data_IF_536607734657
#
_entry.id   IF_536607734657
#
_cell.length_a   1.000
_cell.length_b   1.000
_cell.length_c   1.000
_cell.angle_alpha   90.00
_cell.angle_beta   90.00
_cell.angle_gamma   90.00
#
_symmetry.space_group_name_H-M   'P 1'
#
loop_
_entity.id
_entity.type
_entity.pdbx_description
1 polymer ?
#
# COMPACT_ATOMS: atom_id res chain seq x y z
N UNK A 1 -12.99 -27.06 5.27
CA UNK A 1 -11.87 -27.12 6.05
C UNK A 1 -11.85 -25.76 6.91
N UNK A 2 -11.36 -25.67 7.63
CA UNK A 2 -10.96 -24.74 9.01
C UNK A 2 -9.80 -23.75 8.74
N UNK A 3 -10.07 -22.48 8.34
CA UNK A 3 -8.75 -21.77 7.60
C UNK A 3 -8.83 -20.39 8.30
N UNK A 4 -7.85 -20.28 8.86
CA UNK A 4 -7.13 -19.30 9.62
C UNK A 4 -6.39 -18.22 8.75
N UNK A 5 -6.84 -16.61 8.69
CA UNK A 5 -6.57 -15.62 7.76
C UNK A 5 -6.25 -14.74 8.96
N UNK A 6 -4.99 -14.43 9.15
CA UNK A 6 -3.97 -13.03 9.77
C UNK A 6 -2.78 -12.17 9.02
N UNK A 7 -3.72 -11.31 9.54
CA UNK A 7 -2.48 -10.17 9.47
C UNK A 7 -1.80 -10.16 10.86
N UNK A 8 -0.58 -10.37 10.73
CA UNK A 8 0.07 -10.62 12.23
C UNK A 8 0.29 -9.60 13.32
N UNK A 9 -0.19 -9.79 14.67
CA UNK A 9 0.55 -9.05 15.05
C UNK A 9 1.70 -8.18 15.12
N UNK A 10 2.06 -6.73 15.32
CA UNK A 10 3.15 -5.80 15.06
C UNK A 10 3.66 -5.22 16.35
N UNK A 11 4.68 -4.95 16.60
CA UNK A 11 5.60 -4.69 17.77
C UNK A 11 5.17 -3.14 17.25
N UNK A 12 5.62 -2.26 17.88
CA UNK A 12 5.45 -0.45 18.50
C UNK A 12 6.79 -0.72 17.13
N UNK A 13 7.12 0.22 16.27
CA UNK A 13 5.62 1.33 15.47
C UNK A 13 4.91 -0.29 15.15
N UNK A 14 3.47 -0.08 14.90
CA UNK A 14 2.68 -0.50 13.92
C UNK A 14 3.27 -0.58 12.87
N UNK A 15 3.00 -1.54 11.67
CA UNK A 15 3.30 -1.36 10.04
C UNK A 15 2.25 -1.58 9.58
N UNK A 16 1.87 -0.83 8.42
CA UNK A 16 0.48 -0.79 7.30
C UNK A 16 1.37 -2.57 6.49
N UNK A 17 0.36 -2.91 6.54
CA UNK A 17 0.46 -4.81 5.82
C UNK A 17 -0.56 -4.03 4.77
N UNK A 18 -0.91 -3.73 3.94
CA UNK A 18 -1.36 -3.55 2.82
C UNK A 18 -0.83 -1.81 1.81
N UNK A 19 -0.22 -2.81 0.25
CA UNK A 19 -0.31 -1.57 -0.10
C UNK A 19 1.49 -2.20 -0.84
N UNK A 20 1.77 -1.41 -1.60
CA UNK A 20 2.82 -1.29 -2.64
C UNK A 20 4.19 -0.89 -1.88
N UNK A 21 4.06 0.06 -1.46
CA UNK A 21 4.91 1.04 -0.48
C UNK A 21 4.89 0.42 1.03
N UNK A 22 6.43 0.32 1.49
CA UNK A 22 6.14 -0.08 2.86
C UNK A 22 6.69 0.86 3.59
N UNK A 23 5.86 0.66 5.02
CA UNK A 23 5.61 2.05 5.42
C UNK A 23 5.69 1.74 7.37
N UNK A 24 6.75 1.98 7.75
CA UNK A 24 5.69 2.33 9.59
C UNK A 24 4.57 3.02 9.93
N UNK A 25 3.80 2.54 10.57
CA UNK A 25 2.28 3.63 10.61
C UNK A 25 2.78 4.86 9.84
N UNK A 26 1.71 4.47 8.69
CA UNK A 26 1.77 5.15 7.11
C UNK A 26 2.35 6.69 7.86
N UNK A 27 2.65 7.11 6.59
CA UNK A 27 2.86 8.73 6.89
C UNK A 27 2.23 9.59 7.86
N UNK A 28 0.59 9.03 7.46
CA UNK A 28 -0.55 9.53 7.89
C UNK A 28 -0.78 9.28 9.59
N UNK A 29 -0.06 8.77 9.91
CA UNK A 29 -0.93 7.66 11.20
C UNK A 29 -1.82 6.68 11.58
N UNK A 30 -2.23 6.50 9.86
CA UNK A 30 -3.55 5.19 9.24
C UNK A 30 -3.03 4.35 9.31
N UNK A 31 -3.93 3.48 9.89
CA UNK A 31 -3.74 1.45 9.56
C UNK A 31 -4.67 1.19 8.39
N UNK A 32 -3.96 0.82 6.94
CA UNK A 32 -5.25 0.30 6.03
C UNK A 32 -5.71 -0.87 6.16
N UNK A 33 -6.99 -1.93 5.73
CA UNK A 33 -7.46 -2.38 5.97
C UNK A 33 -6.19 -3.64 5.77
N UNK A 34 -6.60 -5.22 5.87
CA UNK A 34 -5.90 -6.19 5.08
C UNK A 34 -7.25 -6.21 3.64
N UNK A 35 -7.09 -5.63 2.44
CA UNK A 35 -8.17 -5.88 1.69
C UNK A 35 -8.06 -7.15 1.04
N UNK A 36 -6.79 -7.50 0.81
CA UNK A 36 -6.71 -8.77 0.02
C UNK A 36 -7.21 -9.81 0.55
N UNK A 37 -6.58 -10.07 2.34
CA UNK A 37 -7.65 -10.76 3.15
C UNK A 37 -8.75 -10.82 3.23
N UNK A 38 -9.71 -10.07 3.05
CA UNK A 38 -11.00 -9.86 3.48
C UNK A 38 -11.67 -10.07 1.98
N UNK A 39 -10.91 -9.87 0.58
CA UNK A 39 -11.28 -10.66 -0.41
C UNK A 39 -11.58 -12.34 -0.38
N UNK A 40 -10.04 -12.77 -0.04
CA UNK A 40 -9.82 -13.85 -0.15
C UNK A 40 -10.41 -14.87 0.97
N UNK A 41 -10.83 -14.29 2.31
CA UNK A 41 -11.97 -14.49 3.32
C UNK A 41 -13.42 -14.80 2.64
N UNK A 42 -14.09 -13.90 2.11
CA UNK A 42 -15.10 -14.30 1.35
C UNK A 42 -15.08 -15.34 0.46
N UNK A 43 -13.97 -15.07 -0.77
CA UNK A 43 -14.33 -16.41 -1.71
C UNK A 43 -13.83 -17.51 -1.17
N UNK A 44 -12.99 -17.98 -0.07
CA UNK A 44 -12.97 -19.52 0.75
C UNK A 44 -14.52 -19.50 1.08
N UNK A 45 -15.20 -18.89 1.67
CA UNK A 45 -16.34 -19.06 2.49
C UNK A 45 -17.16 -19.36 1.49
N UNK A 46 -16.85 -18.51 0.33
CA UNK A 46 -18.03 -19.51 -0.60
C UNK A 46 -17.68 -20.74 -1.29
N UNK A 47 -16.52 -20.93 -1.60
CA UNK A 47 -16.04 -22.39 -1.64
C UNK A 47 -16.26 -23.46 -0.35
N UNK A 48 -17.14 -22.84 0.60
CA UNK A 48 -17.65 -23.76 1.47
C UNK A 48 -16.71 -23.97 2.95
N UNK A 49 -15.55 -23.57 2.79
CA UNK A 49 -14.13 -22.95 4.19
C UNK A 49 -15.55 -22.87 5.40
N UNK A 50 -15.09 -23.06 6.29
CA UNK A 50 -15.27 -22.36 7.51
C UNK A 50 -13.69 -21.38 7.69
N UNK A 51 -13.97 -20.17 8.12
CA UNK A 51 -12.79 -19.03 8.05
C UNK A 51 -12.99 -18.12 8.36
N UNK A 52 -11.96 -17.74 9.91
CA UNK A 52 -11.91 -16.83 10.60
C UNK A 52 -11.06 -15.73 10.02
N UNK A 53 -11.11 -14.21 10.15
CA UNK A 53 -10.25 -13.58 9.81
C UNK A 53 -9.80 -12.55 10.70
N UNK A 54 -8.88 -12.05 10.84
CA UNK A 54 -8.13 -11.30 12.29
C UNK A 54 -6.98 -10.39 11.78
N UNK A 55 -7.13 -9.32 12.15
CA UNK A 55 -6.27 -8.03 12.05
C UNK A 55 -5.65 -7.98 13.31
N UNK A 56 -4.80 -8.47 13.70
CA UNK A 56 -4.14 -8.54 15.25
C UNK A 56 -3.47 -7.19 14.76
N UNK A 57 -2.59 -6.69 14.33
CA UNK A 57 -2.02 -5.43 14.34
C UNK A 57 -3.44 -4.85 14.49
N UNK A 58 -4.19 -4.33 14.12
CA UNK A 58 -5.93 -2.98 14.27
C UNK A 58 -6.34 -3.42 15.31
N UNK A 59 -6.44 -4.64 15.90
CA UNK A 59 -6.66 -4.87 17.11
C UNK A 59 -6.10 -4.65 17.86
N UNK A 60 -4.92 -4.66 17.88
CA UNK A 60 -3.36 -4.16 19.00
C UNK A 60 -3.09 -6.14 20.09
N UNK A 61 -3.90 -7.22 19.39
CA UNK A 61 -3.24 -8.39 19.66
C UNK A 61 -2.19 -8.87 19.63
N UNK A 62 -2.15 -9.78 21.01
CA UNK A 62 -0.66 -10.09 21.39
C UNK A 62 -0.34 -11.25 20.58
N UNK A 63 0.98 -12.07 20.86
CA UNK A 63 1.29 -13.54 20.14
C UNK A 63 0.75 -14.23 21.39
N UNK A 64 0.40 -13.92 22.38
CA UNK A 64 -0.17 -14.69 23.50
C UNK A 64 -1.71 -14.73 23.14
N UNK A 65 -2.51 -14.01 22.63
CA UNK A 65 -3.74 -13.79 22.40
C UNK A 65 -4.11 -14.66 20.81
N UNK A 66 -3.38 -14.49 20.27
CA UNK A 66 -3.21 -14.97 19.11
C UNK A 66 -3.02 -16.42 19.14
N UNK A 67 -1.71 -17.06 19.87
CA UNK A 67 -1.81 -18.31 20.19
C UNK A 67 -3.21 -18.90 21.05
N UNK A 68 -4.09 -18.04 21.45
CA UNK A 68 -5.37 -18.72 22.62
C UNK A 68 -6.15 -18.58 21.07
N UNK A 69 -6.28 -18.00 20.36
CA UNK A 69 -7.48 -18.12 18.39
C UNK A 69 -6.74 -18.84 18.43
N UNK A 70 -5.60 -19.86 17.47
CA UNK A 70 -5.36 -20.50 17.29
C UNK A 70 -5.63 -22.09 17.71
N UNK A 71 -5.22 -21.98 19.00
CA UNK A 71 -6.25 -23.34 19.90
C UNK A 71 -7.36 -23.46 20.21
N UNK A 72 -8.04 -22.14 20.44
CA UNK A 72 -9.56 -22.44 19.79
C UNK A 72 -10.17 -23.10 18.78
N UNK A 73 -9.47 -22.35 17.68
CA UNK A 73 -10.07 -22.47 16.30
C UNK A 73 -9.59 -23.94 15.69
N UNK A 74 -8.59 -24.19 15.86
CA UNK A 74 -7.84 -25.53 15.40
C UNK A 74 -8.07 -25.71 14.07
N UNK A 75 -7.15 -24.53 13.07
CA UNK A 75 -6.95 -24.56 12.03
C UNK A 75 -6.28 -25.75 11.34
N UNK A 76 -6.63 -25.78 10.06
CA UNK A 76 -6.12 -26.69 9.02
C UNK A 76 -5.32 -26.16 8.23
N UNK A 77 -5.06 -24.96 8.00
CA UNK A 77 -4.34 -24.11 7.40
C UNK A 77 -4.76 -22.90 7.46
N UNK A 78 -3.53 -21.90 8.44
CA UNK A 78 -3.26 -20.13 8.42
C UNK A 78 -2.72 -19.86 7.00
N UNK A 79 -2.99 -18.79 6.77
CA UNK A 79 -3.28 -17.65 5.96
C UNK A 79 -2.58 -16.73 6.32
N UNK A 80 -0.89 -16.66 6.45
CA UNK A 80 0.02 -15.17 7.25
C UNK A 80 -0.10 -14.05 5.75
N UNK A 81 -0.30 -13.21 6.25
CA UNK A 81 0.01 -11.48 4.98
C UNK A 81 1.10 -11.02 5.42
N UNK A 82 2.68 -11.29 4.73
CA UNK A 82 3.38 -10.45 4.83
C UNK A 82 3.76 -9.37 3.47
N UNK A 83 3.08 -8.80 3.79
CA UNK A 83 3.17 -7.15 2.92
C UNK A 83 3.90 -6.77 2.71
N UNK A 84 5.29 -6.33 3.75
CA UNK A 84 6.37 -5.81 4.26
C UNK A 84 7.70 -6.61 4.57
N UNK A 85 8.49 -6.34 4.14
CA UNK A 85 10.11 -7.26 4.55
C UNK A 85 10.20 -7.00 5.90
N UNK A 86 10.26 -5.19 6.57
CA UNK A 86 10.41 -4.75 7.70
C UNK A 86 9.58 -5.50 8.90
N UNK A 87 8.05 -6.59 8.35
CA UNK A 87 7.35 -7.14 9.43
C UNK A 87 7.81 -8.52 9.18
N UNK A 88 9.12 -9.02 8.42
CA UNK A 88 8.98 -10.68 8.39
C UNK A 88 9.41 -11.52 9.27
N UNK A 89 9.73 -10.74 10.58
CA UNK A 89 10.33 -11.43 12.27
C UNK A 89 8.89 -11.22 12.86
N UNK A 90 8.09 -10.58 12.58
CA UNK A 90 6.81 -10.92 13.10
C UNK A 90 5.84 -11.95 12.44
N UNK A 91 5.84 -11.86 10.97
CA UNK A 91 5.50 -12.77 10.18
C UNK A 91 5.52 -14.70 10.23
N UNK A 92 6.88 -14.62 10.20
CA UNK A 92 7.35 -15.54 10.64
C UNK A 92 7.54 -16.20 12.63
N UNK A 93 7.55 -15.48 13.15
CA UNK A 93 6.72 -15.38 14.69
C UNK A 93 5.40 -16.28 14.60
N UNK A 94 4.76 -15.72 13.61
CA UNK A 94 3.21 -15.80 13.79
C UNK A 94 3.30 -17.20 13.37
N UNK A 95 4.36 -17.79 11.78
CA UNK A 95 4.38 -19.46 11.32
C UNK A 95 4.31 -20.18 12.43
N UNK A 96 5.88 -19.67 12.93
CA UNK A 96 6.31 -20.29 14.44
C UNK A 96 5.64 -20.84 15.33
N UNK A 97 4.50 -19.62 15.93
CA UNK A 97 3.27 -19.87 17.12
C UNK A 97 2.60 -21.22 16.19
N UNK A 98 1.65 -20.63 15.32
CA UNK A 98 0.99 -21.68 14.29
C UNK A 98 1.75 -23.46 14.54
N UNK A 99 2.81 -23.56 14.50
CA UNK A 99 3.42 -24.48 14.12
C UNK A 99 3.41 -25.33 15.93
N UNK A 100 3.97 -24.14 16.59
CA UNK A 100 4.26 -24.82 18.13
C UNK A 100 2.92 -25.14 18.49
N UNK A 101 1.65 -24.49 18.08
CA UNK A 101 0.36 -25.12 18.60
C UNK A 101 -0.23 -26.77 18.06
N UNK A 102 0.52 -26.75 16.64
CA UNK A 102 0.02 -28.37 15.72
C UNK A 102 0.83 -27.83 15.00
N UNK A 103 1.36 -29.04 14.16
CA UNK A 103 3.05 -29.00 13.33
C UNK A 103 2.12 -29.52 12.24
N UNK A 104 0.87 -30.05 12.33
CA UNK A 104 0.61 -30.22 11.34
C UNK A 104 -0.55 -29.67 10.19
N UNK A 105 -0.80 -28.03 11.32
CA UNK A 105 -1.37 -27.01 10.59
C UNK A 105 -0.34 -27.13 9.60
N UNK A 106 -1.24 -26.47 7.82
CA UNK A 106 -0.13 -25.80 6.81
C UNK A 106 0.05 -24.55 6.89
N UNK A 107 1.02 -23.83 6.98
CA UNK A 107 1.21 -21.88 6.73
C UNK A 107 1.53 -21.68 5.24
N UNK A 108 0.56 -20.74 5.14
CA UNK A 108 0.80 -20.15 3.91
C UNK A 108 1.08 -18.98 3.78
N UNK A 109 2.26 -18.42 3.44
CA UNK A 109 2.63 -16.68 3.23
C UNK A 109 1.72 -16.31 2.03
N UNK A 110 1.77 -15.27 1.83
CA UNK A 110 0.78 -14.53 0.80
C UNK A 110 1.34 -13.12 0.90
N UNK A 111 1.61 -12.03 -0.42
CA UNK A 111 1.69 -10.52 -0.22
C UNK A 111 3.02 -10.47 -0.84
N UNK A 112 3.58 -9.25 -1.10
CA UNK A 112 5.03 -8.66 -1.98
C UNK A 112 6.06 -9.51 -1.69
N UNK A 113 6.84 -9.72 -0.41
CA UNK A 113 7.34 -10.20 -0.16
C UNK A 113 7.22 -12.13 -0.84
N UNK A 114 6.65 -12.56 -1.31
CA UNK A 114 6.46 -14.33 -1.56
C UNK A 114 6.95 -14.01 -2.80
N UNK A 115 6.45 -12.77 -3.41
CA UNK A 115 7.00 -12.60 -5.28
C UNK A 115 8.31 -11.83 -5.57
N UNK A 116 9.25 -11.46 -4.49
CA UNK A 116 10.40 -11.13 -4.23
C UNK A 116 11.46 -12.09 -4.63
N UNK A 117 12.50 -12.64 -5.57
CA UNK A 117 13.39 -13.27 -5.41
C UNK A 117 14.60 -12.66 -4.12
N UNK A 118 15.10 -13.12 -3.70
CA UNK A 118 15.68 -13.96 -2.52
C UNK A 118 15.13 -13.82 -1.38
N UNK A 119 13.99 -12.66 -1.02
CA UNK A 119 13.21 -12.67 -0.36
C UNK A 119 12.10 -13.55 0.14
N UNK A 120 11.93 -14.09 -1.00
CA UNK A 120 10.65 -15.45 -0.87
C UNK A 120 11.58 -17.14 -0.82
N UNK A 121 12.76 -16.59 -0.94
CA UNK A 121 13.41 -17.91 -0.88
C UNK A 121 13.84 -18.41 0.72
N UNK A 122 13.97 -16.92 0.80
CA UNK A 122 14.53 -16.74 2.62
C UNK A 122 13.72 -17.79 3.41
N UNK A 123 12.13 -16.89 2.90
CA UNK A 123 10.90 -17.19 3.67
C UNK A 123 10.66 -18.77 3.31
N UNK A 124 10.89 -19.51 1.97
CA UNK A 124 10.44 -20.90 2.17
C UNK A 124 11.21 -21.70 2.82
N UNK A 125 12.50 -21.19 3.40
CA UNK A 125 13.95 -22.20 3.70
C UNK A 125 12.88 -22.12 5.43
N UNK A 126 12.77 -21.34 5.97
CA UNK A 126 12.03 -21.35 7.43
C UNK A 126 11.43 -22.44 7.31
N UNK A 127 11.49 -23.40 8.80
CA UNK A 127 10.41 -24.62 8.96
C UNK A 127 9.10 -24.75 9.06
N UNK A 128 8.83 -23.07 9.84
CA UNK A 128 7.32 -23.41 10.15
C UNK A 128 7.01 -22.50 8.66
N UNK A 129 6.94 -22.06 7.11
CA UNK A 129 6.81 -21.77 6.23
C UNK A 129 6.52 -23.35 5.19
N UNK A 130 5.46 -23.80 5.29
CA UNK A 130 4.76 -24.52 4.21
C UNK A 130 4.92 -24.19 2.87
N UNK A 131 4.10 -22.93 2.22
CA UNK A 131 3.77 -22.61 1.00
C UNK A 131 4.42 -21.01 1.10
N UNK A 132 4.91 -20.29 0.16
CA UNK A 132 4.60 -18.47 -0.13
C UNK A 132 4.13 -19.01 -1.84
N UNK A 133 2.89 -17.74 -1.63
CA UNK A 133 2.33 -17.71 -2.72
C UNK A 133 2.66 -16.49 -3.50
N UNK A 134 3.25 -16.14 -4.14
CA UNK A 134 3.52 -15.69 -5.09
C UNK A 134 3.29 -14.91 -6.92
N UNK A 135 1.64 -15.44 -6.62
CA UNK A 135 0.89 -14.87 -7.53
C UNK A 135 -0.50 -14.08 -7.19
N UNK A 136 -1.12 -14.15 -7.16
CA UNK A 136 -2.15 -13.29 -7.03
C UNK A 136 -3.20 -14.73 -5.47
N UNK A 137 -3.99 -14.34 -4.33
CA UNK A 137 -3.93 -15.38 -3.25
C UNK A 137 -5.38 -15.36 -4.05
N UNK A 138 -5.97 -14.84 -4.41
CA UNK A 138 -7.67 -15.40 -5.09
C UNK A 138 -7.44 -16.02 -5.90
N UNK A 139 -6.39 -16.21 -6.80
CA UNK A 139 -6.26 -17.67 -7.72
C UNK A 139 -5.54 -19.01 -6.69
N UNK A 140 -4.42 -18.56 -6.36
CA UNK A 140 -3.49 -19.12 -6.07
C UNK A 140 -4.09 -20.41 -4.61
N UNK A 141 -5.02 -19.58 -4.09
CA UNK A 141 -4.96 -20.36 -2.58
C UNK A 141 -6.39 -21.02 -2.75
N UNK A 142 -7.54 -20.42 -3.47
CA UNK A 142 -8.84 -21.78 -3.79
C UNK A 142 -8.43 -22.76 -4.02
N UNK A 143 -7.39 -22.78 -5.25
CA UNK A 143 -6.78 -24.00 -5.89
C UNK A 143 -5.70 -25.22 -4.99
N UNK A 144 -4.98 -24.21 -4.09
CA UNK A 144 -3.99 -24.62 -3.06
C UNK A 144 -4.83 -25.48 -2.34
N UNK A 145 -6.01 -25.61 -1.99
CA UNK A 145 -6.68 -26.26 -0.44
C UNK A 145 -7.24 -27.17 -1.14
N UNK A 146 -7.79 -26.96 -2.67
CA UNK A 146 -8.28 -28.08 -3.13
C UNK A 146 -7.19 -29.08 -3.26
N UNK A 147 -6.36 -28.97 -3.60
CA UNK A 147 -5.06 -30.21 -3.97
C UNK A 147 -3.70 -29.65 -2.89
N UNK A 148 -4.05 -30.13 -1.95
CA UNK A 148 -2.49 -29.89 -0.54
C UNK A 148 -1.71 -31.24 -1.20
N UNK A 149 -2.55 -31.95 -0.59
CA UNK A 149 -1.74 -33.21 -0.94
C UNK A 149 -0.61 -33.52 -2.57
N UNK A 150 -0.95 -32.00 -3.77
CA UNK A 150 -0.40 -32.21 -4.62
C UNK A 150 -0.23 -30.72 -4.93
N UNK A 151 0.50 -30.19 -3.94
CA UNK A 151 0.28 -29.06 -4.53
C UNK A 151 1.90 -28.37 -5.87
N UNK A 152 2.42 -29.45 -5.96
CA UNK A 152 2.83 -28.73 -7.35
C UNK A 152 2.37 -28.99 -8.52
N UNK A 153 1.08 -29.28 -8.51
CA UNK A 153 0.14 -28.79 -9.40
C UNK A 153 -0.82 -27.74 -9.24
N UNK A 154 -0.59 -27.19 -8.57
CA UNK A 154 -0.61 -25.51 -8.45
C UNK A 154 0.08 -24.26 -8.75
N UNK A 155 -0.29 -23.60 -10.08
CA UNK A 155 0.55 -22.53 -10.39
C UNK A 155 0.58 -21.40 -9.25
N UNK A 156 1.50 -20.71 -9.53
CA UNK A 156 2.03 -19.12 -7.97
C UNK A 156 2.48 -19.79 -7.20
N UNK A 157 2.98 -21.35 -6.45
CA UNK A 157 3.68 -21.65 -5.22
C UNK A 157 5.05 -21.66 -5.32
N UNK A 158 5.78 -20.87 -4.50
CA UNK A 158 7.05 -21.45 -4.07
C UNK A 158 6.83 -22.56 -2.80
N UNK A 159 7.29 -23.90 -3.35
CA UNK A 159 7.64 -24.98 -2.27
C UNK A 159 8.85 -25.28 -1.49
N UNK A 160 8.80 -25.66 -0.82
CA UNK A 160 10.80 -26.08 -0.08
C UNK A 160 11.55 -26.33 -0.92
N UNK A 161 12.59 -26.43 -0.69
CA UNK A 161 13.62 -26.63 -1.99
C UNK A 161 13.87 -25.25 -3.45
N UNK A 162 12.83 -24.12 -2.77
CA UNK A 162 13.74 -23.38 -3.85
C UNK A 162 12.09 -23.66 -4.84
N UNK A 163 11.66 -24.90 -5.46
CA UNK A 163 11.02 -25.14 -6.36
C UNK A 163 9.64 -23.76 -6.65
N UNK A 164 9.83 -23.30 -8.04
CA UNK A 164 8.56 -22.50 -8.44
C UNK A 164 7.97 -23.56 -9.48
N UNK A 165 6.68 -23.02 -9.06
CA UNK A 165 5.45 -23.84 -9.93
C UNK A 165 5.49 -22.74 -10.67
N UNK A 166 4.39 -23.26 -12.20
CA UNK A 166 4.48 -22.34 -13.47
C UNK A 166 3.69 -20.88 -12.77
N UNK A 167 3.63 -19.71 -13.19
CA UNK A 167 3.16 -18.81 -13.37
C UNK A 167 1.91 -18.96 -13.13
N UNK A 168 0.88 -17.99 -12.21
CA UNK A 168 -0.65 -18.35 -12.16
C UNK A 168 -1.13 -17.40 -13.46
N UNK A 169 -2.48 -17.76 -13.63
CA UNK A 169 -3.41 -16.84 -14.37
C UNK A 169 -3.77 -15.52 -13.61
N UNK A 170 -3.79 -14.52 -14.17
CA UNK A 170 -3.94 -13.09 -13.26
C UNK A 170 -5.55 -13.04 -13.45
N UNK A 171 -5.51 -12.72 -11.67
CA UNK A 171 -7.44 -12.67 -11.37
C UNK A 171 -8.32 -11.85 -12.25
N UNK A 172 -9.58 -12.04 -12.13
CA UNK A 172 -10.56 -11.27 -13.05
C UNK A 172 -10.72 -10.37 -11.96
N UNK A 173 -11.08 -9.28 -11.73
CA UNK A 173 -11.36 -8.42 -10.59
C UNK A 173 -13.04 -7.85 -10.82
N UNK A 174 -13.14 -8.66 -11.44
CA UNK A 174 -14.74 -8.58 -11.69
C UNK A 174 -15.28 -10.09 -11.05
N UNK A 175 -14.90 -11.24 -10.61
CA UNK A 175 -15.34 -12.22 -9.53
C UNK A 175 -14.86 -11.65 -8.24
N UNK A 176 -14.55 -10.56 -8.05
CA UNK A 176 -14.60 -10.36 -6.40
C UNK A 176 -15.80 -9.92 -6.00
N UNK A 177 -15.83 -11.37 -4.70
CA UNK A 177 -16.93 -10.67 -3.63
C UNK A 177 -17.19 -9.64 -3.09
N UNK A 178 -18.00 -8.99 -2.09
CA UNK A 178 -17.90 -8.41 -1.07
C UNK A 178 -16.83 -8.41 -0.42
N UNK A 179 -16.04 -7.76 0.16
CA UNK A 179 -15.05 -8.37 1.19
C UNK A 179 -15.76 -8.60 2.72
N UNK A 180 -14.94 -9.43 3.32
CA UNK A 180 -15.08 -9.21 4.90
C UNK A 180 -15.55 -8.67 5.90
N UNK A 181 -15.60 -7.45 5.42
CA UNK A 181 -15.81 -6.26 6.45
C UNK A 181 -16.22 -6.37 8.07
N UNK A 182 -17.14 -7.67 8.14
CA UNK A 182 -17.59 -7.20 9.64
C UNK A 182 -16.81 -8.51 9.92
N UNK A 183 -15.38 -9.04 9.80
CA UNK A 183 -14.59 -9.76 10.51
C UNK A 183 -13.27 -8.80 10.83
N UNK A 184 -13.64 -7.32 10.55
CA UNK A 184 -12.44 -6.52 10.80
C UNK A 184 -12.78 -5.54 11.85
N UNK A 185 -11.75 -4.62 12.50
CA UNK A 185 -12.63 -4.07 13.24
C UNK A 185 -12.25 -2.53 12.62
N UNK A 186 -13.38 -2.16 11.85
CA UNK A 186 -14.07 -1.56 11.50
C UNK A 186 -13.24 0.27 11.77
N UNK A 187 -13.26 0.44 13.40
CA UNK A 187 -13.55 1.44 13.98
C UNK A 187 -12.00 2.03 13.58
N UNK A 188 -10.78 1.46 13.96
CA UNK A 188 -8.95 1.08 13.69
C UNK A 188 -8.73 1.84 12.29
N UNK A 189 -9.89 1.87 11.36
CA UNK A 189 -9.33 2.60 9.86
C UNK A 189 -10.00 3.85 9.69
N UNK A 190 -9.16 4.98 10.14
CA UNK A 190 -9.32 6.06 9.77
C UNK A 190 -8.88 6.84 9.03
N UNK A 191 -9.01 7.79 8.13
CA UNK A 191 -8.43 8.96 7.39
C UNK A 191 -7.74 9.88 8.56
N UNK A 192 -6.44 10.47 8.31
CA UNK A 192 -6.07 10.98 9.07
C UNK A 192 -6.79 12.61 8.99
N UNK A 193 -6.55 13.64 9.89
CA UNK A 193 -7.17 14.62 10.64
C UNK A 193 -8.46 15.17 10.88
N UNK A 194 -9.77 14.14 9.96
CA UNK A 194 -10.94 14.32 9.93
C UNK A 194 -11.19 12.97 10.92
N UNK A 195 -10.42 11.57 10.88
CA UNK A 195 -10.52 10.13 11.88
C UNK A 195 -12.28 10.10 11.08
N UNK A 196 -12.65 10.31 9.99
CA UNK A 196 -13.53 9.79 9.56
C UNK A 196 -13.54 8.27 9.55
N UNK A 197 -14.09 6.74 9.36
CA UNK A 197 -14.25 5.80 8.72
C UNK A 197 -13.62 5.20 7.26
N UNK A 198 -12.47 5.06 7.21
CA UNK A 198 -12.54 4.59 5.60
C UNK A 198 -12.38 3.47 5.33
N UNK A 199 -12.71 2.70 4.39
CA UNK A 199 -13.05 1.58 3.72
C UNK A 199 -12.17 1.75 2.08
N UNK A 200 -11.85 0.79 2.18
CA UNK A 200 -10.44 0.13 0.68
C UNK A 200 -11.69 -0.58 -0.55
N UNK A 201 -11.41 0.12 -1.40
CA UNK A 201 -12.42 -0.65 -3.12
C UNK A 201 -11.12 -0.75 -3.75
N UNK A 202 -11.19 -2.06 -4.47
CA UNK A 202 -10.29 -2.68 -5.68
C UNK A 202 -11.15 -1.77 -6.59
N UNK A 203 -9.95 -0.77 -7.34
CA UNK A 203 -10.61 -0.84 -8.74
C UNK A 203 -9.83 -1.33 -10.27
N UNK A 204 -8.47 -1.64 -9.17
CA UNK A 204 -7.33 -1.86 -11.27
C UNK A 204 -6.42 -2.71 -10.32
N UNK A 205 -5.77 -3.31 -11.05
CA UNK A 205 -4.27 -3.96 -10.95
C UNK A 205 -3.56 -3.93 -11.90
N UNK A 206 -2.44 -3.57 -11.58
CA UNK A 206 -1.27 -3.45 -12.97
C UNK A 206 -0.63 -2.44 -13.43
N UNK A 207 0.15 -1.84 -13.83
CA UNK A 207 0.65 -1.03 -14.11
C UNK A 207 1.69 -1.33 -15.65
N UNK A 208 1.43 -0.29 -16.57
CA UNK A 208 1.91 -0.53 -17.68
C UNK A 208 3.69 0.13 -18.13
N UNK A 209 3.66 1.45 -16.95
CA UNK A 209 4.92 1.88 -16.60
C UNK A 209 6.19 0.87 -16.44
N UNK A 210 7.47 1.20 -16.99
CA UNK A 210 8.44 0.24 -16.31
C UNK A 210 9.49 0.95 -15.17
N UNK A 211 8.91 1.81 -14.30
CA UNK A 211 9.69 2.31 -13.24
C UNK A 211 10.78 1.21 -12.55
N UNK A 212 12.35 2.05 -12.66
CA UNK A 212 12.97 1.24 -12.45
C UNK A 212 13.25 0.51 -11.22
N UNK A 213 12.39 0.99 -10.18
CA UNK A 213 12.66 0.69 -9.00
C UNK A 213 11.02 0.64 -7.84
N UNK A 214 10.22 -0.01 -9.33
CA UNK A 214 8.79 -0.12 -9.17
C UNK A 214 8.35 -2.03 -8.72
N UNK A 215 7.83 -2.42 -8.08
CA UNK A 215 7.42 -3.75 -7.60
C UNK A 215 6.28 -4.22 -8.15
N UNK A 216 4.94 -3.21 -8.45
CA UNK A 216 4.12 -3.93 -9.41
C UNK A 216 4.06 -4.52 -10.47
N UNK A 217 5.18 -4.60 -11.51
CA UNK A 217 5.46 -5.49 -12.65
C UNK A 217 5.69 -6.66 -12.27
N UNK A 218 6.56 -6.83 -10.84
CA UNK A 218 6.95 -8.50 -10.07
C UNK A 218 5.86 -9.01 -9.86
N UNK A 219 4.63 -8.26 -9.22
CA UNK A 219 3.53 -9.04 -8.47
C UNK A 219 2.34 -8.86 -9.07
N UNK A 220 1.66 -8.14 -10.05
CA UNK A 220 0.83 -7.98 -10.55
C UNK A 220 0.70 -7.76 -12.70
N UNK A 221 1.92 -7.76 -12.72
CA UNK A 221 2.63 -7.39 -14.09
C UNK A 221 2.40 -6.13 -15.04
N UNK A 222 2.47 -6.30 -16.35
CA UNK A 222 2.55 -4.91 -16.83
C UNK A 222 1.26 -4.78 -17.59
N UNK A 223 0.02 -5.34 -17.39
CA UNK A 223 -1.22 -4.96 -18.29
C UNK A 223 -2.11 -4.50 -16.66
N UNK A 224 -2.78 -3.33 -17.21
CA UNK A 224 -3.95 -2.59 -16.41
C UNK A 224 -5.56 -3.56 -16.63
N UNK A 225 -5.99 -4.04 -15.24
CA UNK A 225 -6.93 -4.77 -15.06
C UNK A 225 -7.86 -4.15 -14.45
N UNK A 226 -9.10 -4.01 -15.31
CA UNK A 226 -10.08 -3.25 -14.57
C UNK A 226 -11.52 -3.87 -13.30
N UNK A 227 -11.60 -3.02 -12.58
CA UNK A 227 -13.09 -3.72 -12.28
C UNK A 227 -14.20 -3.00 -12.32
N UNK A 228 -15.22 -3.78 -13.10
CA UNK A 228 -16.05 -2.67 -13.29
C UNK A 228 -16.49 -2.01 -12.69
N UNK A 229 -17.32 -0.44 -13.14
CA UNK A 229 -17.42 0.73 -12.10
C UNK A 229 -18.82 0.24 -11.58
N UNK A 230 -19.66 -0.39 -12.44
CA UNK A 230 -20.65 -0.47 -11.46
C UNK A 230 -20.63 -1.98 -10.08
N UNK A 231 -19.85 -2.26 -10.70
CA UNK A 231 -19.07 -3.78 -9.15
C UNK A 231 -18.66 -3.02 -7.96
N UNK A 232 -17.92 -1.64 -8.75
CA UNK A 232 -16.97 -1.23 -7.53
C UNK A 232 -18.07 0.28 -6.81
N UNK A 233 -19.32 0.46 -7.57
CA UNK A 233 -20.11 1.27 -6.93
C UNK A 233 -21.19 0.51 -6.00
N UNK A 234 -21.75 -0.77 -6.47
CA UNK A 234 -22.55 -1.82 -5.58
C UNK A 234 -21.99 -1.68 -4.70
N UNK A 235 -20.17 -2.01 -4.25
CA UNK A 235 -19.57 -2.08 -3.31
C UNK A 235 -19.36 -1.16 -2.11
N UNK A 236 -19.81 0.14 -2.70
CA UNK A 236 -19.56 1.42 -1.49
C UNK A 236 -20.85 1.66 -1.05
N UNK A 237 -22.24 1.03 -1.69
CA UNK A 237 -23.42 1.13 -1.10
C UNK A 237 -23.62 0.06 -0.40
N UNK A 238 -23.14 -1.12 -0.74
CA UNK A 238 -23.09 -2.15 0.18
C UNK A 238 -22.40 -1.70 1.73
N UNK A 239 -21.27 -1.34 1.46
CA UNK A 239 -20.19 -0.76 2.72
C UNK A 239 -20.72 0.26 3.72
N UNK A 240 -21.41 1.25 2.63
CA UNK A 240 -22.19 1.76 3.60
C UNK A 240 -23.32 1.52 4.08
N UNK A 241 -24.27 0.97 3.61
CA UNK A 241 -25.78 0.28 4.42
C UNK A 241 -25.34 -0.66 5.58
N UNK A 242 -24.36 -1.28 5.43
CA UNK A 242 -23.93 -2.51 6.27
C UNK A 242 -22.98 -2.03 7.54
N UNK A 243 -22.29 -0.55 7.26
CA UNK A 243 -21.30 -0.27 8.32
C UNK A 243 -20.80 1.24 8.37
N UNK A 244 -22.29 2.13 7.55
CA UNK A 244 -21.78 3.47 7.83
C UNK A 244 -20.84 4.29 7.28
N UNK A 245 -20.01 3.27 6.24
CA UNK A 245 -18.66 4.29 5.87
C UNK A 245 -19.36 4.88 4.48
N UNK A 246 -18.84 6.18 4.55
CA UNK A 246 -19.06 6.85 3.36
C UNK A 246 -18.05 7.42 2.62
N UNK A 247 -16.83 7.30 3.15
CA UNK A 247 -15.15 7.60 3.00
C UNK A 247 -14.63 6.67 2.18
N UNK A 248 -14.11 6.58 1.31
CA UNK A 248 -13.62 5.60 0.45
C UNK A 248 -11.99 6.05 0.07
N UNK A 249 -11.14 4.88 0.09
CA UNK A 249 -9.66 4.78 -0.84
C UNK A 249 -10.03 4.09 -2.16
N UNK A 250 -9.97 4.55 -3.09
CA UNK A 250 -9.97 3.52 -4.54
C UNK A 250 -8.46 2.89 -4.71
N UNK A 251 -8.23 1.75 -4.24
CA UNK A 251 -7.13 1.11 -4.34
C UNK A 251 -7.20 0.81 -5.68
N UNK A 252 -5.95 0.92 -6.47
CA UNK A 252 -5.18 1.08 -7.58
C UNK A 252 -3.81 1.13 -7.67
N UNK A 253 -3.24 0.54 -8.51
CA UNK A 253 -1.52 0.87 -9.06
C UNK A 253 -1.58 2.63 -9.76
N UNK A 254 -2.28 2.90 -10.25
CA UNK A 254 -2.32 4.10 -10.65
C UNK A 254 -4.13 4.19 -11.02
N UNK A 255 -4.80 4.73 -10.35
CA UNK A 255 -6.58 5.34 -10.70
C UNK A 255 -6.70 5.76 -11.98
N UNK A 256 -6.01 6.59 -12.67
CA UNK A 256 -6.42 7.51 -13.47
C UNK A 256 -5.78 6.87 -14.85
N UNK A 257 -5.20 5.75 -14.96
CA UNK A 257 -4.21 4.80 -16.40
C UNK A 257 -5.70 4.51 -17.09
N UNK A 258 -6.91 4.91 -16.75
CA UNK A 258 -7.68 4.57 -18.09
C UNK A 258 -8.97 5.89 -17.53
N UNK A 259 -8.64 6.82 -18.50
CA UNK A 259 -9.37 7.85 -18.26
C UNK A 259 -10.96 7.62 -18.90
N UNK A 260 -10.89 6.27 -19.23
CA UNK A 260 -12.79 6.20 -19.83
C UNK A 260 -13.30 5.41 -18.53
N UNK A 261 -12.60 4.66 -17.79
CA UNK A 261 -13.15 3.89 -16.49
C UNK A 261 -13.33 5.19 -15.26
N UNK A 262 -12.43 5.98 -15.78
CA UNK A 262 -13.01 6.67 -14.42
C UNK A 262 -14.03 7.83 -14.41
N UNK A 263 -14.24 8.23 -15.71
CA UNK A 263 -15.11 9.04 -16.17
C UNK A 263 -16.58 8.20 -16.50
N UNK A 264 -16.80 7.08 -16.53
CA UNK A 264 -17.82 5.91 -16.04
C UNK A 264 -18.34 5.60 -14.90
N UNK A 265 -16.90 5.49 -13.92
CA UNK A 265 -17.33 5.55 -12.54
C UNK A 265 -17.82 6.84 -11.57
N UNK A 266 -16.96 7.95 -12.26
CA UNK A 266 -17.51 9.41 -11.72
C UNK A 266 -19.27 9.57 -12.04
N UNK A 267 -19.37 9.02 -13.49
CA UNK A 267 -20.54 9.47 -13.72
C UNK A 267 -22.18 8.29 -12.81
N UNK A 268 -21.52 6.94 -13.09
CA UNK A 268 -22.48 6.30 -11.96
C UNK A 268 -22.26 6.74 -10.53
N UNK A 269 -21.66 7.34 -9.76
CA UNK A 269 -21.37 8.01 -8.58
C UNK A 269 -22.26 9.40 -8.32
N UNK A 270 -21.93 10.14 -9.44
CA UNK A 270 -22.94 11.16 -9.39
C UNK A 270 -24.42 10.97 -9.57
N UNK A 271 -24.73 10.12 -10.88
CA UNK A 271 -26.49 9.72 -10.73
C UNK A 271 -26.64 8.99 -9.83
N UNK A 272 -25.83 8.64 -8.96
CA UNK A 272 -26.49 7.83 -7.61
C UNK A 272 -25.87 8.77 -6.14
N UNK A 273 -25.71 9.80 -6.28
CA UNK A 273 -25.23 10.56 -4.97
C UNK A 273 -25.66 10.65 -4.24
N UNK A 274 -27.07 10.68 -4.12
CA UNK A 274 -27.94 10.97 -3.11
C UNK A 274 -28.16 8.97 -2.00
N UNK A 275 -27.46 8.02 -2.80
CA UNK A 275 -27.79 6.84 -1.99
C UNK A 275 -26.12 6.57 -0.53
N UNK A 276 -25.75 7.59 -1.08
CA UNK A 276 -24.59 7.25 -0.10
C UNK A 276 -24.18 8.99 0.97
N UNK A 277 -24.86 9.68 1.73
CA UNK A 277 -24.56 10.23 2.38
C UNK A 277 -23.18 11.00 2.91
N UNK A 278 -22.55 12.03 2.55
CA UNK A 278 -21.54 12.76 2.95
C UNK A 278 -20.29 12.04 1.87
N UNK A 279 -20.40 11.15 0.99
CA UNK A 279 -19.71 10.67 -0.17
C UNK A 279 -18.33 11.33 -0.37
N UNK A 280 -17.27 10.53 0.07
CA UNK A 280 -16.56 11.27 -0.06
C UNK A 280 -14.98 9.67 -0.51
N UNK A 281 -13.97 10.37 -1.42
CA UNK A 281 -13.26 9.65 -1.14
C UNK A 281 -11.85 9.73 -2.05
N UNK A 282 -10.25 8.93 -1.92
CA UNK A 282 -9.35 9.82 -2.49
C UNK A 282 -8.92 8.41 -3.08
N UNK A 283 -7.98 8.96 -3.83
CA UNK A 283 -6.72 8.01 -4.85
C UNK A 283 -5.39 8.28 -5.25
N UNK A 284 -4.82 7.29 -5.62
CA UNK A 284 -3.62 7.77 -6.05
C UNK A 284 -3.15 7.47 -7.01
N UNK A 285 -2.61 8.20 -8.37
CA UNK A 285 -2.76 9.00 -9.93
C UNK A 285 -1.03 8.99 -9.90
N UNK A 286 -0.78 8.95 -11.65
CA UNK A 286 -0.13 9.51 -12.27
C UNK A 286 -0.40 11.18 -12.73
N UNK A 287 0.80 12.04 -12.80
CA UNK A 287 0.60 13.21 -13.14
C UNK A 287 0.38 13.58 -14.71
N UNK A 288 0.54 12.65 -15.23
CA UNK A 288 0.64 12.71 -17.19
C UNK A 288 -0.79 11.73 -17.43
N UNK A 289 -1.53 11.25 -16.66
CA UNK A 289 -2.91 10.72 -16.53
C UNK A 289 -3.87 10.77 -16.20
N UNK A 290 -3.62 12.91 -15.77
CA UNK A 290 -5.02 13.56 -15.62
C UNK A 290 -5.23 14.43 -16.40
N UNK A 291 -6.20 14.96 -16.78
CA UNK A 291 -6.54 16.47 -17.30
C UNK A 291 -7.96 16.86 -16.70
N UNK A 292 -7.97 18.09 -17.15
CA UNK A 292 -8.94 19.12 -16.59
C UNK A 292 -10.59 18.61 -16.14
N UNK A 293 -10.85 17.61 -17.55
CA UNK A 293 -12.38 17.19 -17.37
C UNK A 293 -12.07 16.17 -16.16
N UNK A 294 -11.16 15.21 -15.98
CA UNK A 294 -11.08 14.18 -15.39
C UNK A 294 -10.98 14.94 -13.71
N UNK A 295 -10.15 15.74 -13.85
CA UNK A 295 -10.27 16.52 -12.64
C UNK A 295 -11.57 16.78 -11.97
N UNK A 296 -12.15 17.64 -12.88
CA UNK A 296 -13.63 17.88 -12.97
C UNK A 296 -14.99 16.84 -12.26
N UNK A 297 -14.35 15.95 -13.07
CA UNK A 297 -15.48 14.99 -13.20
C UNK A 297 -15.36 13.91 -11.88
N UNK A 298 -13.91 14.22 -11.71
CA UNK A 298 -13.62 13.32 -10.30
C UNK A 298 -14.04 14.46 -9.03
N UNK A 299 -14.20 15.13 -9.19
CA UNK A 299 -14.63 16.17 -7.79
C UNK A 299 -15.98 16.09 -7.77
N UNK A 300 -16.73 16.54 -8.94
CA UNK A 300 -18.20 16.03 -9.00
C UNK A 300 -18.95 14.82 -7.92
N UNK A 301 -17.72 14.36 -8.17
CA UNK A 301 -18.18 12.44 -8.17
C UNK A 301 -17.86 11.97 -6.38
N UNK A 302 -17.77 13.57 -5.87
CA UNK A 302 -16.87 12.84 -4.18
C UNK A 302 -15.56 13.46 -4.21
N UNK A 303 -14.19 13.31 -5.20
CA UNK A 303 -13.21 12.91 -4.99
C UNK A 303 -12.33 14.63 -4.34
N UNK A 304 -11.85 14.20 -3.02
CA UNK A 304 -11.20 15.22 -2.16
C UNK A 304 -9.82 15.02 -2.05
N UNK A 305 -9.09 14.19 -2.41
CA UNK A 305 -7.30 14.40 -2.13
C UNK A 305 -7.08 13.15 -3.65
N UNK A 306 -5.82 13.65 -4.10
CA UNK A 306 -5.16 12.82 -5.19
C UNK A 306 -4.06 12.84 -4.64
N UNK A 307 -3.87 11.75 -4.31
CA UNK A 307 -1.65 11.09 -4.19
C UNK A 307 -1.03 11.10 -5.22
N UNK A 308 0.02 12.25 -6.14
CA UNK A 308 0.46 11.78 -7.53
C UNK A 308 2.04 11.15 -6.76
N UNK A 309 2.28 10.18 -7.71
CA UNK A 309 3.70 9.88 -7.81
C UNK A 309 4.55 11.15 -8.57
N UNK A 310 4.91 11.66 -8.03
CA UNK A 310 6.07 12.69 -8.76
C UNK A 310 7.86 11.97 -8.56
N UNK A 311 8.40 11.97 -7.37
CA UNK A 311 9.25 11.01 -6.85
C UNK A 311 10.54 12.37 -7.04
N UNK A 312 10.87 13.13 -8.40
CA UNK A 312 11.90 13.76 -7.83
C UNK A 312 11.23 15.27 -9.12
N UNK A 313 11.83 16.34 -9.20
CA UNK A 313 11.87 17.26 -9.66
C UNK A 313 12.97 17.98 -10.49
N UNK A 314 13.50 16.37 -10.65
CA UNK A 314 15.17 17.16 -11.40
C UNK A 314 14.71 16.10 -12.66
N UNK A 315 14.84 16.51 -14.16
CA UNK A 315 14.48 15.71 -15.30
C UNK A 315 15.55 14.51 -15.52
N UNK A 316 16.38 14.76 -15.61
CA UNK A 316 17.58 13.90 -15.63
C UNK A 316 17.57 12.59 -14.73
N UNK A 317 17.29 12.65 -13.01
CA UNK A 317 16.77 11.79 -12.57
C UNK A 317 15.42 11.24 -12.40
N UNK A 318 14.31 11.97 -13.13
CA UNK A 318 13.16 10.64 -13.72
C UNK A 318 13.59 10.22 -14.67
N UNK A 319 14.26 10.81 -15.19
CA UNK A 319 14.44 9.82 -17.14
C UNK A 319 15.34 8.68 -16.89
N UNK A 320 16.48 8.61 -15.80
CA UNK A 320 17.32 7.37 -15.57
C UNK A 320 16.15 6.46 -14.45
N UNK A 321 15.86 7.11 -13.57
CA UNK A 321 14.35 6.32 -13.14
C UNK A 321 12.96 5.51 -14.10
N UNK A 322 13.30 6.10 -15.14
CA UNK A 322 12.16 5.68 -16.24
C UNK A 322 10.59 5.96 -15.71
N UNK A 323 10.41 7.07 -15.11
CA UNK A 323 9.24 7.91 -14.30
C UNK A 323 8.64 8.29 -15.46
N UNK A 324 8.91 8.23 -16.60
CA UNK A 324 8.08 9.13 -18.00
C UNK A 324 7.44 10.26 -17.80
N UNK A 325 7.18 10.74 -16.79
CA UNK A 325 6.18 12.22 -16.65
C UNK A 325 7.63 13.52 -17.45
N UNK A 326 7.01 14.97 -16.93
CA UNK A 326 8.25 16.03 -17.05
C UNK A 326 7.57 16.69 -15.76
N UNK A 327 8.07 17.36 -15.45
CA UNK A 327 8.12 18.29 -14.15
C UNK A 327 6.72 19.14 -14.77
N UNK A 328 6.96 19.94 -15.75
CA UNK A 328 5.34 20.85 -15.95
C UNK A 328 3.93 20.02 -15.73
N UNK A 329 3.99 18.71 -16.09
CA UNK A 329 3.10 17.96 -15.57
C UNK A 329 2.06 17.73 -14.57
N UNK A 330 3.90 18.14 -13.43
CA UNK A 330 3.21 17.84 -12.17
C UNK A 330 2.97 18.98 -11.55
N UNK A 331 3.38 20.74 -12.33
CA UNK A 331 2.75 21.86 -12.05
C UNK A 331 1.51 21.84 -12.31
N UNK A 332 0.95 21.41 -13.71
CA UNK A 332 -0.32 21.37 -13.65
C UNK A 332 -1.41 20.68 -13.14
N UNK A 333 -0.88 19.43 -13.31
CA UNK A 333 -1.58 18.51 -12.09
C UNK A 333 -2.22 19.05 -10.90
N UNK A 334 -1.30 19.24 -10.17
CA UNK A 334 -1.33 20.61 -8.33
C UNK A 334 -2.17 21.11 -8.95
N UNK A 335 -2.03 22.35 -9.83
CA UNK A 335 -2.70 23.62 -10.62
C UNK A 335 -4.18 23.02 -10.69
N UNK A 336 -4.19 21.85 -11.47
CA UNK A 336 -5.98 21.44 -11.70
C UNK A 336 -6.52 21.17 -10.32
N UNK A 337 -6.04 20.29 -9.96
CA UNK A 337 -6.23 20.03 -8.34
C UNK A 337 -6.70 20.84 -7.46
N UNK A 338 -5.83 22.23 -7.02
CA UNK A 338 -6.19 23.45 -6.72
C UNK A 338 -7.58 24.13 -7.66
N UNK A 339 -7.27 24.19 -8.48
CA UNK A 339 -8.46 25.22 -9.29
C UNK A 339 -9.68 24.31 -9.20
N UNK A 340 -10.31 22.82 -8.76
CA UNK A 340 -11.07 22.36 -8.68
C UNK A 340 -11.44 22.18 -6.90
N UNK A 341 -10.41 22.53 -6.23
CA UNK A 341 -11.29 22.32 -4.99
C UNK A 341 -10.09 20.75 -4.36
N UNK A 342 -9.52 19.68 -4.92
CA UNK A 342 -9.07 18.73 -4.84
C UNK A 342 -7.75 18.92 -4.02
N UNK A 343 -7.66 17.98 -3.21
CA UNK A 343 -6.30 18.29 -2.31
C UNK A 343 -5.45 17.57 -2.89
N UNK A 344 -3.90 17.87 -3.01
CA UNK A 344 -3.21 17.12 -3.77
C UNK A 344 -1.84 16.73 -2.88
N UNK A 345 -1.27 15.47 -2.70
CA UNK A 345 -0.11 15.20 -2.21
C UNK A 345 0.54 14.90 -3.37
N UNK A 346 1.95 15.36 -3.04
CA UNK A 346 3.02 14.92 -3.71
C UNK A 346 4.02 13.76 -3.25
N UNK A 347 4.22 12.56 -3.85
CA UNK A 347 5.32 11.64 -3.10
C UNK A 347 6.75 11.71 -3.85
N UNK A 348 7.63 11.90 -2.96
CA UNK A 348 9.11 12.44 -3.29
C UNK A 348 10.05 11.24 -2.99
N UNK A 349 10.78 10.49 -3.64
CA UNK A 349 11.49 9.31 -3.50
C UNK A 349 13.14 9.93 -3.73
N UNK A 350 14.14 10.16 -2.56
CA UNK A 350 15.42 10.13 -2.50
C UNK A 350 15.93 9.05 -2.38
N UNK A 351 17.43 9.19 -3.08
CA UNK A 351 18.22 7.80 -3.69
C UNK A 351 18.07 7.03 -4.44
N UNK A 352 17.01 7.95 -5.62
CA UNK A 352 17.04 7.34 -7.03
C UNK A 352 18.41 7.47 -7.76
N UNK A 353 18.44 6.54 -8.79
CA UNK A 353 19.31 6.89 -9.62
C UNK A 353 19.84 8.29 -10.44
N UNK A 354 20.62 8.45 -10.13
CA UNK A 354 21.41 10.03 -10.61
C UNK A 354 21.34 10.79 -9.48
N UNK A 355 20.74 10.68 -8.62
CA UNK A 355 20.99 12.09 -7.21
C UNK A 355 22.33 12.28 -6.62
N UNK A 356 22.24 13.14 -6.14
CA UNK A 356 22.56 13.83 -5.52
C UNK A 356 22.36 14.74 -4.23
N UNK A 357 22.56 15.12 -4.25
CA UNK A 357 22.43 16.23 -3.06
C UNK A 357 21.89 17.68 -3.40
N UNK A 358 22.74 17.86 -4.55
CA UNK A 358 22.00 19.48 -4.97
C UNK A 358 20.89 19.01 -5.83
N UNK A 359 20.71 17.79 -6.15
CA UNK A 359 19.05 17.68 -7.28
C UNK A 359 18.31 17.64 -5.90
N UNK A 360 18.50 16.36 -5.13
CA UNK A 360 17.55 17.01 -3.95
C UNK A 360 17.62 18.06 -3.16
N UNK A 361 18.06 19.31 -2.89
CA UNK A 361 18.03 20.34 -2.39
C UNK A 361 17.13 20.95 -4.05
N UNK A 362 17.46 20.83 -5.22
CA UNK A 362 17.20 21.51 -6.16
C UNK A 362 15.02 20.79 -5.93
N UNK A 363 14.79 19.57 -6.24
CA UNK A 363 13.83 18.68 -5.63
C UNK A 363 12.71 19.82 -4.70
N UNK A 364 13.52 20.04 -3.51
CA UNK A 364 12.65 20.35 -2.47
C UNK A 364 12.29 21.78 -2.45
N UNK A 365 12.71 22.51 -3.31
CA UNK A 365 12.82 24.47 -3.49
C UNK A 365 12.21 24.11 -4.70
N UNK A 366 11.74 23.02 -6.02
CA UNK A 366 10.60 23.00 -7.04
C UNK A 366 9.66 22.55 -6.24
N UNK A 367 9.58 22.10 -5.44
CA UNK A 367 7.92 21.51 -4.59
C UNK A 367 7.48 22.33 -3.60
N UNK A 368 8.46 23.55 -3.36
CA UNK A 368 7.80 24.44 -2.49
C UNK A 368 7.20 25.30 -3.47
N UNK A 369 8.04 25.42 -4.79
CA UNK A 369 6.92 26.66 -5.49
C UNK A 369 5.78 26.32 -6.32
N UNK A 370 6.11 24.69 -6.21
CA UNK A 370 4.53 23.85 -7.25
C UNK A 370 3.36 24.51 -5.86
N UNK A 371 4.00 24.16 -4.83
CA UNK A 371 3.05 24.15 -3.68
C UNK A 371 1.96 23.13 -3.80
N UNK A 372 2.41 21.81 -3.71
CA UNK A 372 0.94 20.70 -3.60
C UNK A 372 0.57 20.78 -1.87
N UNK A 373 -0.28 20.24 -1.52
CA UNK A 373 -1.26 21.05 -0.43
C UNK A 373 -0.84 19.79 0.91
N UNK A 374 0.06 18.58 0.23
CA UNK A 374 1.12 17.30 0.94
C UNK A 374 2.03 17.15 0.49
N UNK A 375 2.81 16.93 1.45
CA UNK A 375 4.62 15.84 0.40
C UNK A 375 4.80 14.68 1.39
N UNK A 376 5.04 13.56 0.46
CA UNK A 376 5.64 12.49 1.35
C UNK A 376 7.11 12.19 1.07
N UNK A 377 8.17 12.21 1.78
CA UNK A 377 9.28 12.15 1.72
C UNK A 377 9.89 11.07 2.24
N UNK A 378 9.90 9.96 1.06
CA UNK A 378 10.84 8.48 1.06
C UNK A 378 11.90 8.56 0.45
N UNK A 379 13.06 7.69 1.01
CA UNK A 379 14.28 7.20 0.95
C UNK A 379 13.76 6.00 -0.44
N UNK A 380 14.49 5.74 -1.23
CA UNK A 380 14.45 4.75 -1.99
C UNK A 380 14.53 3.14 -1.52
N UNK A 381 13.71 2.35 -1.54
CA UNK A 381 13.81 0.77 -0.92
C UNK A 381 14.24 0.38 -2.03
N UNK A 382 15.58 -0.48 -2.31
CA UNK A 382 15.72 -1.17 -3.52
C UNK A 382 15.57 -2.85 -3.17
N UNK A 383 14.26 -3.24 -3.86
CA UNK A 383 13.28 -4.56 -3.95
C UNK A 383 13.90 -5.14 -4.68
N UNK A 384 14.26 -6.95 -4.15
CA UNK A 384 14.66 -7.73 -4.79
C UNK A 384 14.04 -8.08 -6.21
N UNK A 385 14.69 -7.71 -7.39
CA UNK A 385 13.80 -8.25 -8.39
C UNK A 385 13.42 -7.11 -9.56
N UNK A 386 14.03 -6.20 -8.51
CA UNK A 386 14.05 -4.63 -9.34
C UNK A 386 14.91 -4.21 -9.91
N UNK A 387 15.11 -3.21 -11.37
CA UNK A 387 16.22 -3.25 -11.92
C UNK A 387 17.34 -2.22 -11.43
N UNK A 388 16.82 -1.22 -9.87
CA UNK A 388 17.41 -0.25 -9.44
C UNK A 388 18.29 -1.14 -8.37
N UNK A 389 17.46 -2.64 -7.57
CA UNK A 389 18.31 -3.52 -6.83
C UNK A 389 19.05 -4.06 -7.41
N UNK A 390 19.19 -4.45 -8.58
CA UNK A 390 20.39 -5.44 -9.12
C UNK A 390 21.42 -4.16 -9.82
N UNK A 391 21.53 -3.24 -10.07
CA UNK A 391 22.27 -2.11 -10.30
C UNK A 391 23.18 -1.67 -9.36
N UNK A 392 22.19 -1.24 -8.25
CA UNK A 392 22.84 -0.75 -6.75
C UNK A 392 23.70 -1.92 -6.05
N UNK A 393 23.16 -3.06 -6.34
CA UNK A 393 24.07 -4.24 -5.46
C UNK A 393 25.14 -4.63 -6.37
N UNK A 394 25.07 -4.51 -7.89
CA UNK A 394 26.82 -4.37 -8.31
C UNK A 394 27.19 -3.36 -8.31
N UNK A 395 26.84 -2.01 -7.92
CA UNK A 395 28.18 -1.26 -7.68
C UNK A 395 27.95 -1.19 -6.35
N UNK A 396 27.82 -2.05 -5.17
CA UNK A 396 28.09 -1.92 -4.26
C UNK A 396 27.26 -0.78 -3.04
N UNK A 397 25.85 -0.56 -3.59
CA UNK A 397 25.63 0.33 -3.13
C UNK A 397 24.21 0.32 -2.30
N UNK A 398 24.06 -0.99 -2.27
CA UNK A 398 23.32 -1.43 -1.39
C UNK A 398 24.22 -1.55 0.24
N UNK A 399 23.56 -0.71 1.06
CA UNK A 399 24.59 -0.72 2.60
C UNK A 399 24.20 -1.93 3.54
N UNK A 400 23.15 -2.68 3.41
CA UNK A 400 22.41 -3.61 4.56
C UNK A 400 21.41 -4.46 3.89
N UNK A 401 21.28 -5.66 4.03
CA UNK A 401 20.58 -6.90 3.72
C UNK A 401 19.54 -7.13 4.81
N UNK A 402 19.97 -6.31 5.67
CA UNK A 402 18.58 -6.59 6.95
C UNK A 402 17.63 -6.17 6.23
N UNK A 403 16.55 -7.11 6.23
CA UNK A 403 15.24 -6.91 6.02
C UNK A 403 14.47 -5.78 6.55
N UNK A 404 14.68 -6.18 7.80
CA UNK A 404 14.36 -5.37 8.89
C UNK A 404 14.39 -3.67 8.66
N UNK A 405 15.52 -3.20 7.97
CA UNK A 405 15.86 -1.80 7.21
C UNK A 405 15.03 -1.23 6.36
N UNK A 406 14.48 -1.95 5.70
CA UNK A 406 13.75 -2.02 4.41
C UNK A 406 12.67 -1.41 4.39
N UNK A 407 12.44 -0.13 4.49
CA UNK A 407 11.74 0.72 5.01
C UNK A 407 11.87 2.14 4.30
N UNK A 408 10.30 2.77 3.59
CA UNK A 408 11.12 4.39 3.05
C UNK A 408 11.34 5.13 3.78
N UNK A 409 11.58 5.31 5.30
CA UNK A 409 11.97 5.84 6.25
C UNK A 409 13.35 5.73 6.40
N UNK A 410 14.06 4.55 6.56
CA UNK A 410 15.73 4.34 6.68
C UNK A 410 16.22 4.46 5.28
N UNK A 411 17.89 4.81 5.57
CA UNK A 411 18.52 4.39 4.25
C UNK A 411 19.21 3.26 4.03
N UNK A 412 19.32 2.57 3.37
CA UNK A 412 19.75 0.81 3.35
C UNK A 412 20.22 0.62 2.24
N UNK A 413 20.67 2.40 1.38
CA UNK A 413 21.44 2.61 -0.18
C UNK A 413 22.12 3.20 0.60
N UNK A 414 23.89 3.58 -0.17
CA UNK A 414 25.09 4.59 -0.01
C UNK A 414 25.29 4.61 -1.33
N UNK A 415 25.27 6.01 -1.62
CA UNK A 415 25.09 6.55 -3.14
C UNK A 415 26.73 7.63 -3.09
N UNK A 416 27.33 8.00 -3.97
CA UNK A 416 28.30 8.42 -4.26
C UNK A 416 27.98 10.20 -3.47
N UNK A 417 28.63 10.26 -2.52
CA UNK A 417 28.34 11.90 -1.81
C UNK A 417 27.02 11.66 -1.40
N UNK A 418 25.91 10.58 -1.09
CA UNK A 418 25.00 10.63 -0.15
C UNK A 418 25.12 9.44 0.27
N UNK A 419 25.57 9.01 1.46
CA UNK A 419 26.14 7.88 2.25
C UNK A 419 24.64 7.96 3.13
N UNK A 420 24.00 6.71 3.84
CA UNK A 420 22.78 6.33 4.31
C UNK A 420 22.32 7.58 5.37
N UNK A 421 23.08 7.77 6.21
CA UNK A 421 22.96 9.49 7.54
C UNK A 421 22.71 10.81 6.55
N UNK A 422 23.20 10.95 5.16
CA UNK A 422 23.35 12.34 4.80
C UNK A 422 21.99 11.90 3.89
N UNK A 423 20.99 10.89 3.56
CA UNK A 423 19.83 10.71 2.79
C UNK A 423 18.88 10.98 3.63
N UNK A 424 19.16 10.44 5.17
CA UNK A 424 18.28 10.39 6.29
C UNK A 424 18.28 12.17 6.69
N UNK A 425 19.65 12.59 6.72
CA UNK A 425 19.10 14.00 6.89
C UNK A 425 18.71 14.59 6.10
N UNK A 426 18.60 15.00 4.91
CA UNK A 426 18.22 15.49 3.59
C UNK A 426 16.38 15.45 4.24
N UNK A 427 15.83 14.25 4.15
CA UNK A 427 14.91 13.64 4.25
C UNK A 427 13.92 14.38 5.31
N UNK A 428 14.49 14.61 6.64
CA UNK A 428 14.12 15.41 7.28
C UNK A 428 13.88 17.08 7.44
N UNK A 429 14.79 17.26 6.48
CA UNK A 429 15.25 18.85 6.25
C UNK A 429 14.41 18.93 5.49
N UNK A 430 13.69 18.14 4.51
CA UNK A 430 12.86 18.14 3.09
C UNK A 430 11.83 18.20 4.04
N UNK A 431 11.08 17.35 4.95
CA UNK A 431 10.01 17.17 5.48
C UNK A 431 10.05 19.03 6.35
N UNK A 432 10.91 18.92 7.27
CA UNK A 432 10.80 20.35 7.92
C UNK A 432 10.43 21.20 7.44
N UNK A 433 11.08 21.80 6.34
CA UNK A 433 11.49 23.12 5.18
C UNK A 433 9.93 23.34 4.75
N UNK A 434 9.02 21.79 4.39
CA UNK A 434 7.99 22.00 3.31
C UNK A 434 7.04 22.04 4.41
N UNK A 435 7.01 21.77 5.54
CA UNK A 435 5.68 21.93 6.64
C UNK A 435 5.54 22.59 7.39
N UNK A 436 6.88 23.59 7.96
CA UNK A 436 7.42 24.48 9.42
C UNK A 436 7.29 26.00 8.18
N UNK A 437 7.02 25.75 6.76
CA UNK A 437 7.15 27.41 6.09
C UNK A 437 6.38 28.61 6.35
N UNK A 438 5.98 29.32 6.55
CA UNK A 438 5.13 30.25 6.58
C UNK A 438 3.40 30.18 6.19
N UNK A 439 3.92 30.26 4.81
CA UNK A 439 3.00 29.51 4.00
C UNK A 439 2.05 28.69 4.40
N UNK A 440 2.51 27.39 4.26
CA UNK A 440 2.31 26.60 4.94
C UNK A 440 1.74 26.16 6.02
N UNK A 441 1.94 26.74 7.60
CA UNK A 441 1.21 27.15 8.34
C UNK A 441 0.26 27.97 8.04
N UNK A 442 0.24 28.98 7.73
CA UNK A 442 -0.96 30.21 7.25
C UNK A 442 -2.27 29.33 6.69
N UNK A 443 -1.73 28.69 5.69
CA UNK A 443 -2.74 27.75 4.53
C UNK A 443 -3.14 26.82 5.60
N UNK A 444 -3.10 26.05 5.93
CA UNK A 444 -3.20 24.76 7.27
C UNK A 444 -3.94 25.33 8.27
N UNK A 445 -3.84 26.50 9.17
CA UNK A 445 -4.50 27.17 10.14
C UNK A 445 -6.44 28.05 9.24
N UNK A 446 -5.85 28.57 8.09
CA UNK A 446 -7.29 28.80 7.37
C UNK A 446 -7.96 28.11 6.85
N UNK A 447 -7.59 27.00 6.48
CA UNK A 447 -8.29 25.53 5.89
C UNK A 447 -8.91 25.04 7.16
N UNK A 448 -8.57 24.52 8.51
CA UNK A 448 -9.06 24.04 9.52
C UNK A 448 -9.65 25.03 10.86
N UNK A 449 -10.39 26.13 10.35
CA UNK A 449 -11.02 27.00 11.45
C UNK A 449 -11.78 26.52 12.30
N UNK A 450 -12.56 25.22 12.17
CA UNK A 450 -13.40 24.66 13.08
C UNK A 450 -12.99 24.03 14.07
N UNK A 451 -13.12 24.08 15.72
CA UNK A 451 -12.31 23.58 16.52
C UNK A 451 -11.72 22.55 16.49
N UNK A 452 -12.95 21.43 16.27
CA UNK A 452 -12.23 20.05 16.41
C UNK A 452 -11.59 19.72 15.31
N UNK A 453 -11.73 20.28 14.07
CA UNK A 453 -10.59 19.74 12.74
C UNK A 453 -9.05 20.46 13.21
N UNK A 454 -9.19 21.81 14.10
CA UNK A 454 -8.02 22.06 14.59
C UNK A 454 -7.53 21.12 15.36
N UNK A 455 -8.25 20.60 16.49
CA UNK A 455 -7.16 20.10 17.58
C UNK A 455 -6.80 18.70 17.04
N UNK A 456 -7.57 18.05 16.26
CA UNK A 456 -6.85 16.30 15.15
C UNK A 456 -6.06 17.08 14.97
N UNK A 457 -6.15 18.40 14.11
CA UNK A 457 -4.35 18.47 13.10
C UNK A 457 -3.51 18.69 13.95
N UNK A 458 -3.15 19.64 14.75
CA UNK A 458 -2.49 19.62 16.53
C UNK A 458 -2.00 18.26 16.44
N UNK A 459 -3.03 17.29 16.97
CA UNK A 459 -2.77 16.13 17.57
C UNK A 459 -2.16 15.38 16.62
N UNK A 460 -2.82 15.10 15.62
CA UNK A 460 -2.31 13.96 14.10
C UNK A 460 -1.00 14.27 13.31
N UNK A 461 -0.77 16.16 13.34
CA UNK A 461 0.17 16.98 13.47
C UNK A 461 1.79 16.65 14.53
N UNK A 462 1.64 16.42 16.10
CA UNK A 462 2.34 16.13 16.37
C UNK A 462 2.81 14.42 16.10
N UNK A 463 1.90 13.79 16.03
CA UNK A 463 2.55 12.28 16.31
C UNK A 463 3.33 12.10 14.79
N UNK A 464 2.61 12.79 14.03
CA UNK A 464 3.08 12.92 12.16
C UNK A 464 4.20 13.07 12.71
N UNK A 465 5.13 14.55 13.35
CA UNK A 465 6.03 15.07 13.36
C UNK A 465 7.28 14.23 14.30
N UNK A 466 6.32 13.10 14.88
CA UNK A 466 7.27 12.41 16.11
C UNK A 466 8.02 10.92 14.78
N UNK A 467 7.01 10.64 14.47
CA UNK A 467 6.81 9.51 13.45
C UNK A 467 8.03 10.07 12.33
N UNK A 468 7.86 10.88 12.10
CA UNK A 468 8.73 11.37 10.70
C UNK A 468 10.23 12.20 10.89
N UNK A 469 10.38 12.75 12.45
CA UNK A 469 11.50 13.73 12.52
C UNK A 469 12.49 13.43 13.66
N UNK A 470 11.10 12.11 14.89
CA UNK A 470 11.95 11.85 15.89
C UNK A 470 12.68 10.42 15.98
N UNK A 471 12.07 9.82 14.87
CA UNK A 471 12.24 8.03 15.02
C UNK A 471 13.38 8.21 13.47
#
# INVERSE_FOLDING_TARGET
MKVFCINPPSRNPRYVREGRCMQREASWSNLWMPLTLAYLTSILRREGHEVVLKDATAEGMSFKELRKEVEEFKPEVTIINTAVPTALKEDLRTAELVKEVDEEIKTLMIGIPCALPLLSEQLIEETAVDFCVYGEPEVVVPKLLRKLGKPWKVPGLLLKGGRRTKRPYLFNLNDLPFPAFQDLPLEAYRLPFCREKVAMVETSRGCPHDCVFCVTRIYYGDKVRLRDPEKIWREMVWTYENFGISQFFFWADSFTLNRRHVMELCEIIKRNKGKIKDLGWIANSRVDSVDEKTIRAMKEAGCWLLGFGVESLVQPVLNKSRKGIRIEQVRKAVEMCRKYGIQSVAHIIFGLPGESEETIKETIRKLKEIDPDYANFYILVPYPGTEVFNDYLSKGYISSQDWSKYEALNANISLPGLPPEKLEELRKKAFLSFYLSPRKLLKNFWRRRRPKRLVYFLLDGFKFLKGWVLT
#
